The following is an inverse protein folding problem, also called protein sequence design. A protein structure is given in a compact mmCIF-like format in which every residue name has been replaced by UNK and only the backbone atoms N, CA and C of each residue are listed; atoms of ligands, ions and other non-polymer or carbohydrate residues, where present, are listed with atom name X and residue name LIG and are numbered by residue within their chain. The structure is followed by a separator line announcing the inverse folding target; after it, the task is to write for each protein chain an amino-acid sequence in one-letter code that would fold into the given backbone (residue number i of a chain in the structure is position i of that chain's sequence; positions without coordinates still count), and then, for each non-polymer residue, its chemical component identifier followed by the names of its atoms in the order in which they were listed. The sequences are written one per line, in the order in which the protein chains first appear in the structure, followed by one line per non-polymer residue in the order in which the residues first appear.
data_IF_807252190736
#
_entry.id   IF_807252190736
#
_cell.length_a   1.000
_cell.length_b   1.000
_cell.length_c   1.000
_cell.angle_alpha   90.00
_cell.angle_beta   90.00
_cell.angle_gamma   90.00
#
_symmetry.space_group_name_H-M   'P 1'
#
loop_
_entity.id
_entity.type
_entity.pdbx_description
1 polymer ?
#
# COMPACT_ATOMS: atom_id res chain seq x y z
N UNK A 1 -4.85 -18.35 14.72
CA UNK A 1 -4.47 -16.65 14.15
C UNK A 1 -4.68 -16.56 12.91
N UNK A 2 -5.65 -16.18 12.59
CA UNK A 2 -5.29 -16.33 10.45
C UNK A 2 -4.59 -15.42 10.20
N UNK A 3 -3.65 -16.11 9.40
CA UNK A 3 -2.57 -15.62 9.05
C UNK A 3 -3.06 -14.77 7.72
N UNK A 4 -3.14 -13.69 7.61
CA UNK A 4 -3.53 -12.69 6.93
C UNK A 4 -3.08 -13.13 5.70
N UNK A 5 -3.19 -13.45 4.65
CA UNK A 5 -2.77 -14.03 3.12
C UNK A 5 -2.15 -12.67 2.59
N UNK A 6 -1.92 -11.46 3.13
CA UNK A 6 -2.20 -10.39 1.88
C UNK A 6 -0.40 -9.97 1.46
N UNK A 7 -0.40 -9.70 0.46
CA UNK A 7 0.98 -8.98 0.12
C UNK A 7 1.37 -7.81 0.42
N UNK A 8 2.41 -7.60 1.36
CA UNK A 8 2.87 -6.27 1.39
C UNK A 8 3.22 -5.81 0.50
N UNK A 9 3.32 -4.49 0.01
CA UNK A 9 4.20 -3.43 -0.61
C UNK A 9 4.40 -1.69 -0.09
N UNK A 10 4.93 -1.41 -0.92
CA UNK A 10 5.04 0.26 -1.10
C UNK A 10 3.49 1.02 -1.95
N UNK A 11 2.81 2.00 -1.57
CA UNK A 11 2.25 2.69 -2.27
C UNK A 11 2.01 4.20 -2.50
N UNK A 12 1.83 4.83 -2.81
CA UNK A 12 2.09 6.61 -2.73
C UNK A 12 0.44 7.25 -2.78
N UNK A 13 0.69 7.96 -1.68
CA UNK A 13 -0.88 8.49 -1.90
C UNK A 13 -0.99 9.52 -2.94
N UNK A 14 -1.95 9.67 -3.41
CA UNK A 14 -2.15 10.64 -4.85
C UNK A 14 -2.43 11.77 -4.62
N UNK A 15 -2.49 12.15 -3.49
CA UNK A 15 -2.84 13.73 -3.46
C UNK A 15 -1.60 14.92 -2.85
N UNK A 16 -0.69 13.69 -1.40
CA UNK A 16 0.05 14.55 -1.32
C UNK A 16 1.71 14.32 -1.81
N UNK A 17 1.61 13.03 -2.19
CA UNK A 17 3.04 12.16 -3.04
C UNK A 17 3.81 11.45 -1.94
N UNK A 18 2.89 11.23 -0.92
CA UNK A 18 4.06 10.35 0.71
C UNK A 18 3.78 8.56 0.02
N UNK A 19 4.96 8.23 -0.03
CA UNK A 19 4.89 6.71 0.07
C UNK A 19 4.70 6.36 1.18
N UNK A 20 3.95 5.24 1.33
CA UNK A 20 3.57 4.60 2.56
C UNK A 20 3.29 2.92 2.56
N UNK A 21 3.89 2.15 4.02
CA UNK A 21 3.69 0.56 3.44
C UNK A 21 2.49 0.46 3.48
N UNK A 22 2.03 -0.61 2.50
CA UNK A 22 0.13 -1.08 2.66
C UNK A 22 0.28 -2.45 2.80
N UNK A 23 -1.07 -3.23 3.62
CA UNK A 23 -0.85 -4.68 2.83
C UNK A 23 -2.09 -4.75 1.98
N UNK A 24 -2.41 -5.78 0.87
CA UNK A 24 -2.86 -5.76 0.37
C UNK A 24 -3.16 -6.97 0.14
N UNK A 25 -4.87 -7.06 0.28
CA UNK A 25 -5.75 -8.29 0.53
C UNK A 25 -5.64 -8.91 -1.22
N UNK A 26 -6.59 -9.74 -1.05
CA UNK A 26 -6.71 -10.94 -2.30
C UNK A 26 -7.68 -10.23 -3.22
N UNK A 27 -8.21 -9.19 -2.77
CA UNK A 27 -9.74 -8.42 -3.74
C UNK A 27 -8.64 -7.14 -3.94
N UNK A 28 -7.12 -6.92 -3.84
CA UNK A 28 -6.80 -5.89 -4.24
C UNK A 28 -6.89 -4.52 -3.40
N UNK A 29 -7.53 -4.80 -2.22
CA UNK A 29 -8.14 -3.55 -0.87
C UNK A 29 -6.25 -3.40 -0.68
N UNK A 30 -6.17 -2.28 -0.55
CA UNK A 30 -4.87 -1.23 -0.06
C UNK A 30 -5.23 -0.73 1.53
N UNK A 31 -4.58 -1.22 2.64
CA UNK A 31 -4.85 -0.75 3.90
C UNK A 31 -3.35 -0.51 4.21
N UNK A 32 -2.77 0.67 4.80
CA UNK A 32 -1.62 1.17 5.24
C UNK A 32 -1.42 0.55 6.47
N UNK A 33 0.00 0.24 6.22
CA UNK A 33 0.57 -0.64 7.60
C UNK A 33 0.80 0.68 8.88
N UNK A 34 0.10 0.03 10.43
CA UNK A 34 0.53 1.01 11.05
C UNK A 34 -0.30 2.70 11.17
N UNK A 35 -1.17 2.79 10.29
CA UNK A 35 -2.16 3.88 10.15
C UNK A 35 -3.24 3.19 10.12
N UNK A 36 -4.33 3.91 11.12
CA UNK A 36 -5.94 3.26 11.30
C UNK A 36 -7.08 4.01 10.11
N UNK A 37 -6.08 5.08 9.69
CA UNK A 37 -6.91 5.64 8.76
C UNK A 37 -6.57 6.59 7.79
N UNK A 38 -5.67 6.16 6.71
CA UNK A 38 -5.65 6.53 5.61
C UNK A 38 -4.43 7.26 5.13
N UNK A 39 -3.38 7.91 4.88
CA UNK A 39 -2.93 9.00 4.54
C UNK A 39 -2.51 10.05 5.64
N UNK A 40 -1.15 10.58 6.13
CA UNK A 40 -1.00 11.60 6.80
C UNK A 40 -1.66 12.88 6.61
N UNK A 41 -2.03 13.12 5.40
CA UNK A 41 -2.34 14.61 4.74
C UNK A 41 -4.47 14.23 4.85
N UNK A 42 -4.98 13.24 5.55
CA UNK A 42 -6.69 12.98 5.27
C UNK A 42 -6.95 12.48 4.05
N UNK A 43 -6.28 11.42 2.99
CA UNK A 43 -6.79 11.26 2.13
C UNK A 43 -7.03 9.88 1.91
N UNK A 44 -7.23 8.58 1.58
CA UNK A 44 -7.42 7.23 1.62
C UNK A 44 -6.83 6.72 0.17
N UNK A 45 -6.64 7.68 -0.97
CA UNK A 45 -6.55 7.00 -2.01
C UNK A 45 -4.76 6.88 -2.51
N UNK A 46 -4.44 5.40 -2.30
CA UNK A 46 -3.09 5.00 -2.59
C UNK A 46 -3.23 4.26 -3.72
N UNK A 47 -1.79 4.71 -4.77
CA UNK A 47 -1.18 4.16 -6.09
C UNK A 47 -0.25 3.33 -5.30
N UNK A 48 -0.91 1.47 -5.53
CA UNK A 48 0.43 0.73 -5.34
C UNK A 48 1.73 0.90 -6.51
N UNK A 49 2.80 1.04 -5.78
CA UNK A 49 4.32 1.07 -6.49
C UNK A 49 4.34 -1.03 -6.47
N UNK A 50 3.51 -1.41 -7.55
CA UNK A 50 3.85 -2.77 -8.05
C UNK A 50 5.35 -3.17 -7.95
N UNK A 51 6.03 -3.72 -6.95
CA UNK A 51 7.33 -4.78 -7.00
C UNK A 51 7.20 -5.56 -8.21
N UNK A 52 7.05 -5.05 -9.36
CA UNK A 52 7.75 -5.53 -10.50
C UNK A 52 9.22 -5.20 -10.30
N UNK A 53 10.35 -6.44 -9.76
CA UNK A 53 11.65 -5.68 -10.11
C UNK A 53 11.91 -6.02 -11.59
N UNK A 54 11.93 -4.43 -11.51
CA UNK A 54 12.90 -4.76 -13.02
C UNK A 54 13.94 -5.40 -12.91
N UNK A 55 13.61 -6.64 -13.68
CA UNK A 55 14.78 -7.39 -13.72
C UNK A 55 15.30 -6.92 -15.15
N UNK A 56 16.33 -6.13 -15.28
CA UNK A 56 16.85 -5.13 -16.28
C UNK A 56 18.26 -5.28 -16.33
N UNK A 57 18.56 -6.64 -16.70
CA UNK A 57 20.18 -7.16 -17.27
C UNK A 57 20.87 -8.08 -16.37
#
# INVERSE_FOLDING_TARGET
MALHTGSKTAAVCEDCGKAVAVWVSDDGTASPIGQRRGCSCGNDSFRLLSDRPSQSA
#
